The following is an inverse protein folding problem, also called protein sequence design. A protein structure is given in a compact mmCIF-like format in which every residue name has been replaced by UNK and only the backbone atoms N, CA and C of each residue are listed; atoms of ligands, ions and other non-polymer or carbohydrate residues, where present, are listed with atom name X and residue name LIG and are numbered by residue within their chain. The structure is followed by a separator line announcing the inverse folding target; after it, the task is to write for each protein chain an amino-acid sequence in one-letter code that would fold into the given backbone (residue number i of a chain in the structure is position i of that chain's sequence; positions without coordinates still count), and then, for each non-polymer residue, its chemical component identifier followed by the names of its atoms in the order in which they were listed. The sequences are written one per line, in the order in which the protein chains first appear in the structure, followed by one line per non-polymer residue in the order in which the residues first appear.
data_IF_136539280449
#
_entry.id   IF_136539280449
#
_cell.length_a   1.000
_cell.length_b   1.000
_cell.length_c   1.000
_cell.angle_alpha   90.00
_cell.angle_beta   90.00
_cell.angle_gamma   90.00
#
_symmetry.space_group_name_H-M   'P 1'
#
loop_
_entity.id
_entity.type
_entity.pdbx_description
1 polymer ?
#
# COMPACT_ATOMS: atom_id res chain seq x y z
N UNK A 1 16.08 -12.41 -3.32
CA UNK A 1 14.77 -11.60 -3.10
C UNK A 1 13.53 -12.82 -3.69
N UNK A 2 14.68 -14.41 -3.75
CA UNK A 2 13.54 -15.43 -4.34
C UNK A 2 13.25 -15.84 -2.90
N UNK A 3 13.10 -15.64 -1.27
CA UNK A 3 12.46 -16.61 -0.59
C UNK A 3 11.31 -15.67 0.32
N UNK A 4 11.31 -14.15 -0.37
CA UNK A 4 9.62 -13.59 0.40
C UNK A 4 8.19 -14.24 0.18
N UNK A 5 7.83 -15.12 0.97
CA UNK A 5 6.47 -15.06 0.35
C UNK A 5 5.42 -14.26 0.62
N UNK A 6 5.78 -13.17 0.76
CA UNK A 6 4.74 -11.63 0.77
C UNK A 6 5.15 -11.16 -0.21
N UNK A 7 6.44 -11.11 -1.00
CA UNK A 7 6.20 -10.57 -2.50
C UNK A 7 5.86 -11.60 -3.75
N UNK A 8 5.26 -10.71 -4.48
CA UNK A 8 4.98 -9.46 -4.45
C UNK A 8 3.87 -8.49 -3.88
N UNK A 9 2.79 -9.46 -3.61
CA UNK A 9 1.00 -9.16 -3.41
C UNK A 9 1.02 -8.52 -2.02
N UNK A 10 1.89 -9.04 -1.17
CA UNK A 10 1.53 -8.04 0.03
C UNK A 10 2.47 -6.50 0.15
N UNK A 11 3.76 -6.50 -0.05
CA UNK A 11 4.23 -5.34 -0.08
C UNK A 11 3.58 -4.15 -1.42
N UNK A 12 2.52 -4.27 -2.64
CA UNK A 12 1.41 -4.33 -3.18
C UNK A 12 0.87 -3.27 -2.62
N UNK A 13 0.24 -4.60 -1.69
CA UNK A 13 -0.85 -4.09 -0.81
C UNK A 13 -0.37 -3.07 0.27
N UNK A 14 0.16 -3.64 0.85
CA UNK A 14 0.92 -2.09 1.92
C UNK A 14 1.35 -0.69 1.41
N UNK A 15 1.85 -0.35 0.21
CA UNK A 15 1.91 0.34 -0.25
C UNK A 15 0.52 1.27 -0.65
N UNK A 16 -0.37 0.43 -1.61
CA UNK A 16 -1.73 1.07 -1.29
C UNK A 16 -2.24 1.43 0.15
N UNK A 17 -2.13 0.76 0.77
CA UNK A 17 -2.78 1.18 2.22
C UNK A 17 -2.01 2.54 2.53
N UNK A 18 -0.75 2.69 2.40
CA UNK A 18 0.57 3.35 2.39
C UNK A 18 -0.17 5.03 1.60
N UNK A 19 -0.58 4.53 0.82
CA UNK A 19 -1.29 5.94 -0.13
C UNK A 19 -3.07 6.48 0.17
N UNK A 20 -3.58 5.46 0.54
CA UNK A 20 -5.35 5.33 0.93
C UNK A 20 -5.43 5.95 1.77
N UNK A 21 -4.34 6.24 3.18
CA UNK A 21 -4.28 7.05 4.07
C UNK A 21 -5.22 6.17 5.34
N UNK A 22 -6.19 7.49 5.95
CA UNK A 22 -6.55 7.04 7.02
C UNK A 22 -8.43 7.38 6.49
N UNK A 23 -9.07 6.90 6.58
CA UNK A 23 -10.86 6.84 6.44
C UNK A 23 -11.33 8.00 7.25
N UNK A 24 -12.81 8.18 7.51
CA UNK A 24 -13.33 8.59 8.02
C UNK A 24 -13.98 7.62 9.62
N UNK A 25 -12.93 8.26 10.59
CA UNK A 25 -13.01 7.21 11.91
C UNK A 25 -12.25 6.75 12.18
N UNK A 26 -10.34 7.10 11.06
CA UNK A 26 -9.42 6.54 11.23
C UNK A 26 -9.20 5.22 10.74
N UNK A 27 -10.03 4.65 10.27
CA UNK A 27 -10.21 3.05 9.34
C UNK A 27 -9.45 3.00 8.25
N UNK A 28 -8.01 2.23 8.83
CA UNK A 28 -7.12 2.07 7.50
C UNK A 28 -7.73 1.40 6.18
N UNK A 29 -7.49 1.67 4.95
CA UNK A 29 -8.11 0.10 4.16
C UNK A 29 -7.31 -1.28 4.61
N UNK A 30 -8.35 -2.45 4.09
CA UNK A 30 -7.77 -3.70 4.93
C UNK A 30 -6.79 -4.40 4.02
N UNK A 31 -5.90 -4.87 3.97
CA UNK A 31 -5.07 -5.89 2.92
C UNK A 31 -6.25 -6.30 2.03
N UNK A 32 -7.48 -7.12 2.21
CA UNK A 32 -8.58 -7.59 1.08
C UNK A 32 -8.88 -6.55 -0.05
N UNK A 33 -8.63 -5.61 1.00
CA UNK A 33 -9.15 -4.47 0.21
C UNK A 33 -8.46 -3.74 -1.18
N UNK A 34 -7.07 -3.72 -0.29
CA UNK A 34 -5.94 -3.16 -1.61
C UNK A 34 -5.77 -4.09 -2.56
N UNK A 35 -5.43 -5.14 -1.99
CA UNK A 35 -5.71 -6.28 -3.54
C UNK A 35 -6.35 -6.32 -4.22
N UNK A 36 -8.07 -5.93 -3.80
CA UNK A 36 -8.79 -5.79 -5.07
C UNK A 36 -9.29 -4.44 -5.73
N UNK A 37 -8.60 -3.50 -4.89
CA UNK A 37 -7.60 -2.22 -5.72
C UNK A 37 -6.83 -2.58 -6.91
N UNK A 38 -5.68 -3.46 -6.09
CA UNK A 38 -4.55 -3.81 -7.01
C UNK A 38 -4.74 -4.49 -8.61
N UNK A 39 -6.02 -5.29 -8.25
CA UNK A 39 -6.76 -6.31 -9.61
C UNK A 39 -7.46 -4.70 -10.59
N UNK A 40 -8.08 -4.11 -9.67
CA UNK A 40 -8.67 -3.44 -10.71
C UNK A 40 -8.15 -2.27 -11.06
N UNK A 41 -7.04 -1.68 -10.83
CA UNK A 41 -5.87 -0.78 -11.55
C UNK A 41 -5.38 -1.67 -12.68
N UNK A 42 -5.33 -3.32 -12.72
CA UNK A 42 -4.01 -4.19 -13.69
C UNK A 42 -5.18 -3.94 -14.49
N UNK A 43 -6.49 -4.41 -14.06
CA UNK A 43 -7.42 -5.01 -14.99
C UNK A 43 -7.80 -3.30 -15.84
N UNK A 44 -7.72 -2.28 -15.61
CA UNK A 44 -8.14 -1.37 -15.83
C UNK A 44 -6.60 -0.42 -16.79
N UNK A 45 -5.00 -0.74 -16.55
CA UNK A 45 -4.69 -0.76 -17.09
C UNK A 45 -4.19 -2.00 -18.21
N UNK A 46 -4.99 -2.83 -18.68
CA UNK A 46 -4.50 -3.99 -19.15
C UNK A 46 -3.34 -4.77 -19.29
N UNK A 47 -2.86 -4.07 -17.97
CA UNK A 47 -1.62 -5.51 -17.44
C UNK A 47 -1.80 -6.57 -16.78
N UNK A 48 -1.16 -7.05 -16.19
CA UNK A 48 -1.17 -8.46 -15.89
C UNK A 48 -0.79 -8.31 -14.25
N UNK A 49 -1.81 -8.72 -13.37
CA UNK A 49 -1.69 -8.01 -11.68
C UNK A 49 -0.53 -8.60 -11.17
N UNK A 50 0.08 -9.49 -11.43
CA UNK A 50 1.66 -10.22 -11.00
C UNK A 50 2.26 -8.87 -11.45
N UNK A 51 2.64 -8.73 -12.50
CA UNK A 51 3.20 -7.50 -12.95
C UNK A 51 3.06 -6.01 -12.72
N UNK A 52 1.75 -5.63 -12.08
CA UNK A 52 1.65 -4.31 -11.51
C UNK A 52 2.07 -4.57 -9.63
N UNK A 53 1.65 -5.82 -9.14
CA UNK A 53 2.20 -6.23 -7.76
C UNK A 53 3.41 -6.14 -7.54
N UNK A 54 4.26 -6.49 -9.04
CA UNK A 54 6.14 -6.53 -9.06
C UNK A 54 6.33 -4.92 -8.79
N UNK A 55 6.18 -4.00 -9.23
CA UNK A 55 6.56 -2.93 -9.53
C UNK A 55 6.26 -2.10 -8.59
N UNK A 56 5.13 -2.08 -8.08
CA UNK A 56 4.42 -1.45 -6.39
C UNK A 56 5.06 -1.78 -5.60
N UNK A 57 5.18 -3.38 -5.53
CA UNK A 57 6.74 -3.64 -4.50
C UNK A 57 7.79 -3.51 -4.32
N UNK A 58 8.38 -3.45 -5.53
CA UNK A 58 9.74 -3.10 -5.69
C UNK A 58 9.72 -1.73 -5.32
N UNK A 59 8.82 -0.48 -5.83
CA UNK A 59 8.19 0.59 -5.67
C UNK A 59 8.57 0.99 -4.37
N UNK A 60 7.74 -0.05 -3.10
CA UNK A 60 7.43 0.29 -1.78
C UNK A 60 8.68 -0.70 -1.13
N UNK A 61 9.56 -1.20 -1.79
CA UNK A 61 10.51 -1.60 -0.64
C UNK A 61 12.11 -0.55 -0.97
N UNK A 62 11.93 -0.19 -2.19
CA UNK A 62 12.77 1.22 -2.57
C UNK A 62 12.76 2.49 -1.72
N UNK A 63 11.26 2.35 -1.62
CA UNK A 63 10.97 3.84 -0.59
C UNK A 63 10.28 3.71 1.01
N UNK A 64 10.52 2.34 1.47
CA UNK A 64 9.80 1.65 2.79
C UNK A 64 9.62 3.01 4.11
N UNK A 65 11.01 3.01 4.08
CA UNK A 65 11.30 4.25 5.30
C UNK A 65 10.22 5.42 4.77
N UNK A 66 10.32 6.32 3.78
CA UNK A 66 9.80 6.92 3.27
C UNK A 66 8.20 7.51 3.21
N UNK A 67 7.78 5.66 3.07
CA UNK A 67 6.08 5.54 2.57
C UNK A 67 5.75 5.46 4.48
N UNK A 68 6.27 4.51 5.27
CA UNK A 68 6.29 4.36 6.54
C UNK A 68 6.23 5.56 7.39
N UNK A 69 7.18 6.74 7.11
CA UNK A 69 7.22 8.29 8.09
C UNK A 69 5.75 8.38 7.49
N UNK A 70 5.91 8.63 5.95
CA UNK A 70 4.38 9.40 5.65
C UNK A 70 3.52 9.11 6.40
N UNK A 71 3.36 7.21 6.52
CA UNK A 71 2.03 6.78 7.18
C UNK A 71 1.95 7.36 8.68
N UNK A 72 2.97 7.10 9.12
CA UNK A 72 2.72 7.44 11.00
C UNK A 72 2.36 8.91 11.05
N UNK A 73 3.05 9.67 10.31
CA UNK A 73 2.51 10.95 10.31
C UNK A 73 1.01 11.26 10.15
N UNK A 74 0.34 11.05 9.10
CA UNK A 74 -0.85 10.69 8.85
C UNK A 74 -1.36 10.69 9.68
N UNK A 75 -1.02 9.07 10.33
CA UNK A 75 -1.75 8.49 11.76
C UNK A 75 -1.84 9.31 12.88
N UNK A 76 -0.61 10.09 13.48
CA UNK A 76 -0.91 11.28 14.30
C UNK A 76 -1.52 12.39 14.20
N UNK A 77 -1.89 12.45 12.77
CA UNK A 77 -2.74 13.81 12.36
C UNK A 77 -4.43 13.14 12.45
N UNK A 78 -5.09 12.29 12.21
CA UNK A 78 -5.90 11.34 12.16
C UNK A 78 -6.34 10.94 13.99
N UNK A 79 -5.30 10.90 14.41
CA UNK A 79 -5.41 11.09 16.15
C UNK A 79 -5.61 12.40 16.75
N UNK A 80 -5.79 13.02 16.00
CA UNK A 80 -5.80 14.76 16.80
C UNK A 80 -4.46 15.09 17.27
N UNK A 81 -3.67 14.32 16.91
CA UNK A 81 -1.91 15.10 17.23
C UNK A 81 -1.41 16.06 16.22
N UNK A 82 -1.90 16.94 15.99
CA UNK A 82 -0.97 18.41 15.21
C UNK A 82 -0.65 18.73 16.02
N UNK A 83 0.67 19.22 16.14
CA UNK A 83 1.47 19.85 16.30
C UNK A 83 1.49 21.57 16.39
#
# INVERSE_FOLDING_TARGET
MENDTRYPYTYAADFLRGLAGYGEGGTKLSRSGASQVLQGIAAALGMDDAELARKLADHYKANEDAITEKSAKAFMVAQGYAG
#
